data_IF_401392551267
#
_entry.id   IF_401392551267
#
_cell.length_a   1.000
_cell.length_b   1.000
_cell.length_c   1.000
_cell.angle_alpha   90.00
_cell.angle_beta   90.00
_cell.angle_gamma   90.00
#
_symmetry.space_group_name_H-M   'P 1'
#
loop_
_entity.id
_entity.type
_entity.pdbx_description
1 polymer ?
#
# COMPACT_ATOMS: atom_id res chain seq x y z
N UNK A 1 -46.44 -4.82 35.92
CA UNK A 1 -46.45 -5.60 35.33
C UNK A 1 -45.65 -5.11 33.38
N UNK A 2 -45.70 -3.77 33.53
CA UNK A 2 -45.63 -2.75 32.60
C UNK A 2 -44.20 -2.78 32.27
N UNK A 3 -42.97 -2.81 33.10
CA UNK A 3 -42.00 -2.43 33.27
C UNK A 3 -40.56 -3.63 32.48
N UNK A 4 -41.64 -4.46 32.38
CA UNK A 4 -40.25 -5.99 31.96
C UNK A 4 -40.48 -6.30 30.78
N UNK A 5 -41.33 -5.49 29.98
CA UNK A 5 -41.78 -5.88 28.54
C UNK A 5 -40.36 -5.07 27.94
N UNK A 6 -39.91 -3.68 28.21
CA UNK A 6 -39.12 -2.84 27.41
C UNK A 6 -37.66 -2.82 27.78
N UNK A 7 -37.09 -4.00 28.34
CA UNK A 7 -36.08 -4.41 28.59
C UNK A 7 -35.82 -5.28 27.65
N UNK A 8 -36.27 -6.39 27.48
CA UNK A 8 -36.46 -7.03 26.82
C UNK A 8 -36.60 -7.05 25.37
N UNK A 9 -36.37 -6.09 24.81
CA UNK A 9 -36.56 -5.44 23.47
C UNK A 9 -35.48 -4.44 23.24
N UNK A 10 -34.70 -3.96 24.32
CA UNK A 10 -33.49 -3.02 24.19
C UNK A 10 -32.09 -4.34 24.22
N UNK A 11 -32.60 -5.45 24.98
CA UNK A 11 -31.39 -6.22 25.06
C UNK A 11 -30.84 -7.26 23.21
N UNK A 12 -31.93 -7.50 22.29
CA UNK A 12 -31.78 -7.92 20.96
C UNK A 12 -31.22 -7.06 20.41
N UNK A 13 -30.54 -5.90 21.11
CA UNK A 13 -29.77 -5.17 19.40
C UNK A 13 -28.54 -5.06 20.10
N UNK A 14 -28.17 -5.46 21.52
CA UNK A 14 -26.86 -5.74 22.22
C UNK A 14 -26.15 -6.82 21.82
N UNK A 15 -26.76 -8.02 20.94
CA UNK A 15 -26.42 -9.38 20.71
C UNK A 15 -25.37 -9.27 19.79
N UNK A 16 -25.41 -8.82 18.94
CA UNK A 16 -23.99 -9.01 18.26
C UNK A 16 -23.20 -8.06 18.00
N UNK A 17 -22.23 -8.03 18.97
CA UNK A 17 -20.78 -7.19 19.10
C UNK A 17 -20.16 -7.10 17.72
N UNK A 18 -19.43 -6.22 17.21
CA UNK A 18 -18.63 -6.38 15.59
C UNK A 18 -17.81 -6.84 15.33
N UNK A 19 -18.50 -8.62 15.12
CA UNK A 19 -18.47 -9.51 14.50
C UNK A 19 -19.21 -9.90 13.82
N UNK A 20 -20.21 -9.24 12.99
CA UNK A 20 -21.32 -10.03 12.55
C UNK A 20 -22.02 -9.18 11.42
N UNK A 21 -23.32 -9.21 10.31
CA UNK A 21 -24.20 -8.48 10.21
C UNK A 21 -23.70 -7.69 8.96
N UNK A 22 -23.62 -6.32 8.93
CA UNK A 22 -23.58 -5.47 8.14
C UNK A 22 -21.78 -5.14 8.04
N UNK A 23 -21.06 -5.97 8.61
CA UNK A 23 -19.60 -6.04 8.32
C UNK A 23 -19.47 -6.94 7.07
N UNK A 24 -20.04 -7.70 6.99
CA UNK A 24 -19.79 -8.74 5.77
C UNK A 24 -20.52 -8.35 4.76
N UNK A 25 -21.39 -7.46 4.41
CA UNK A 25 -21.38 -6.11 3.46
C UNK A 25 -20.50 -5.26 2.85
N UNK A 26 -19.81 -5.03 4.60
CA UNK A 26 -18.62 -3.68 4.05
C UNK A 26 -17.74 -4.51 3.52
N UNK A 27 -17.55 -5.87 4.11
CA UNK A 27 -16.32 -6.88 3.60
C UNK A 27 -16.17 -6.79 1.94
N UNK A 28 -17.51 -7.43 1.87
CA UNK A 28 -18.00 -7.71 0.12
C UNK A 28 -17.85 -6.24 -0.41
N UNK A 29 -17.78 -5.27 -0.07
CA UNK A 29 -17.54 -3.72 -0.58
C UNK A 29 -16.15 -3.68 -0.74
N UNK A 30 -15.63 -3.72 0.52
CA UNK A 30 -13.62 -3.57 0.60
C UNK A 30 -13.46 -4.85 -0.44
N UNK A 31 -13.64 -6.15 -0.77
CA UNK A 31 -13.42 -7.18 -1.68
C UNK A 31 -13.39 -6.21 -3.13
N UNK A 32 -14.59 -5.75 -2.98
CA UNK A 32 -14.80 -5.00 -5.00
C UNK A 32 -13.93 -3.62 -5.35
N UNK A 33 -13.61 -3.04 -4.22
CA UNK A 33 -12.94 -1.64 -4.16
C UNK A 33 -11.79 -1.94 -4.62
N UNK A 34 -10.88 -3.19 -3.56
CA UNK A 34 -9.85 -3.48 -4.05
C UNK A 34 -9.41 -4.49 -5.17
N UNK A 35 -10.42 -5.03 -5.55
CA UNK A 35 -10.26 -5.88 -6.66
C UNK A 35 -10.06 -4.59 -7.75
N UNK A 36 -10.47 -3.67 -7.59
CA UNK A 36 -10.97 -2.68 -8.66
C UNK A 36 -9.28 -1.01 -8.38
N UNK A 37 -9.03 -1.14 -7.24
CA UNK A 37 -8.13 -0.51 -7.28
C UNK A 37 -6.98 -1.03 -7.44
N UNK A 38 -6.40 -2.36 -7.29
CA UNK A 38 -5.48 -3.07 -6.87
C UNK A 38 -5.04 -4.01 -8.64
N UNK A 39 -5.98 -4.60 -8.96
CA UNK A 39 -6.72 -5.42 -9.70
C UNK A 39 -6.33 -4.39 -11.37
N UNK A 40 -7.07 -2.95 -11.57
CA UNK A 40 -6.60 -2.49 -12.56
C UNK A 40 -5.11 -2.00 -12.90
N UNK A 41 -4.85 -1.05 -11.57
CA UNK A 41 -3.33 -0.96 -11.61
C UNK A 41 -2.52 -1.89 -12.17
N UNK A 42 -2.19 -3.17 -11.71
CA UNK A 42 -1.31 -4.23 -11.64
C UNK A 42 -1.57 -4.66 -13.34
N UNK A 43 -3.29 -4.83 -13.45
CA UNK A 43 -2.96 -5.18 -15.22
C UNK A 43 -2.89 -3.61 -16.18
N UNK A 44 -2.69 -2.66 -15.95
CA UNK A 44 -2.42 -1.89 -16.98
C UNK A 44 -1.10 -2.06 -17.09
N UNK A 45 -0.01 -2.88 -17.01
CA UNK A 45 0.55 -3.43 -18.14
C UNK A 45 0.59 -3.65 -19.16
N UNK A 46 -0.75 -4.08 -19.70
CA UNK A 46 -0.98 -4.54 -20.99
C UNK A 46 -1.43 -3.44 -21.80
N UNK A 47 -1.34 -2.28 -21.29
CA UNK A 47 -1.38 -1.46 -22.28
C UNK A 47 0.13 -0.37 -22.28
N UNK A 48 0.88 -0.79 -21.82
CA UNK A 48 2.24 -0.62 -22.02
C UNK A 48 2.57 -0.64 -23.26
N UNK A 49 2.74 -2.02 -24.00
CA UNK A 49 3.16 -1.91 -25.49
C UNK A 49 2.31 -1.06 -26.65
N UNK A 50 1.01 -1.10 -26.36
CA UNK A 50 0.04 -0.23 -27.05
C UNK A 50 0.68 0.78 -27.50
N UNK A 51 0.88 1.81 -25.99
CA UNK A 51 1.27 3.13 -25.40
C UNK A 51 2.64 3.52 -26.43
N UNK A 52 3.34 2.55 -26.21
CA UNK A 52 5.05 2.76 -26.50
C UNK A 52 4.71 3.03 -27.97
N UNK A 53 3.78 2.39 -28.85
CA UNK A 53 3.69 2.06 -30.26
C UNK A 53 2.70 3.08 -30.58
N UNK A 54 1.69 3.32 -30.08
CA UNK A 54 0.70 4.53 -30.67
C UNK A 54 1.55 6.31 -30.28
N UNK A 55 2.10 6.01 -29.45
CA UNK A 55 2.34 8.20 -28.84
C UNK A 55 3.98 7.40 -29.48
N UNK A 56 4.89 6.99 -30.23
CA UNK A 56 5.74 6.68 -30.60
C UNK A 56 7.00 6.86 -29.44
N UNK A 57 6.76 6.51 -27.89
CA UNK A 57 7.16 7.05 -26.85
C UNK A 57 8.70 6.11 -26.35
N UNK A 58 9.45 6.57 -25.58
CA UNK A 58 10.51 5.71 -24.89
C UNK A 58 9.66 5.07 -23.83
N UNK A 59 10.07 3.63 -23.30
CA UNK A 59 9.91 2.89 -22.46
C UNK A 59 9.64 3.54 -21.04
N UNK A 60 10.61 4.33 -21.11
CA UNK A 60 10.69 5.29 -19.40
C UNK A 60 9.51 6.17 -19.64
N UNK A 61 9.40 6.91 -20.56
CA UNK A 61 8.44 7.57 -21.30
C UNK A 61 7.01 7.65 -20.23
N UNK A 62 6.63 6.13 -21.27
CA UNK A 62 5.21 5.00 -21.09
C UNK A 62 5.43 5.02 -19.30
N UNK A 63 6.04 4.58 -18.67
CA UNK A 63 6.04 4.04 -17.56
C UNK A 63 5.95 4.80 -16.73
N UNK A 64 6.06 5.91 -16.85
CA UNK A 64 6.10 7.19 -15.74
C UNK A 64 4.10 7.03 -15.52
N UNK A 65 3.23 6.62 -16.48
CA UNK A 65 1.96 6.68 -16.17
C UNK A 65 1.43 5.79 -15.32
N UNK A 66 2.00 4.21 -15.35
CA UNK A 66 2.05 3.43 -14.27
C UNK A 66 2.59 3.94 -12.94
N UNK A 67 3.41 4.42 -12.53
CA UNK A 67 4.56 4.99 -11.69
C UNK A 67 3.69 5.86 -10.58
N UNK A 68 3.28 7.14 -11.97
CA UNK A 68 2.26 8.37 -11.23
C UNK A 68 1.41 7.82 -10.52
N UNK A 69 0.84 6.62 -11.03
CA UNK A 69 -0.63 6.13 -10.23
C UNK A 69 -0.69 5.41 -9.07
N UNK A 70 0.70 4.39 -8.89
CA UNK A 70 0.71 4.07 -7.61
C UNK A 70 1.24 4.76 -7.30
N UNK A 71 2.49 6.19 -7.28
CA UNK A 71 2.55 6.50 -6.12
C UNK A 71 1.90 7.84 -5.73
N UNK A 72 1.05 8.13 -6.68
CA UNK A 72 -0.06 8.88 -6.39
C UNK A 72 -1.17 8.26 -5.38
N UNK A 73 -1.22 6.95 -5.72
CA UNK A 73 -2.15 6.53 -4.88
C UNK A 73 -1.64 5.96 -3.24
N UNK A 74 -0.55 5.91 -3.43
CA UNK A 74 0.22 5.52 -1.74
C UNK A 74 0.55 6.94 -1.14
N UNK A 75 0.69 8.21 -1.73
CA UNK A 75 0.97 9.50 -1.23
C UNK A 75 -0.25 10.32 -0.82
N UNK A 76 -1.24 10.03 -1.24
CA UNK A 76 -2.55 10.12 -1.15
C UNK A 76 -3.43 9.32 0.34
N UNK A 77 -3.00 8.17 0.12
CA UNK A 77 -3.74 7.21 1.29
C UNK A 77 -3.76 7.91 2.60
N UNK A 78 -2.78 8.50 3.28
CA UNK A 78 -2.90 9.60 4.56
C UNK A 78 -3.93 10.68 4.30
N UNK A 79 -3.90 10.96 3.38
CA UNK A 79 -4.95 12.12 3.05
C UNK A 79 -6.26 11.80 3.28
N UNK A 80 -6.65 10.59 2.70
CA UNK A 80 -8.10 9.73 2.67
C UNK A 80 -8.43 9.22 3.79
N UNK A 81 -7.62 9.34 5.12
CA UNK A 81 -7.97 9.20 6.32
C UNK A 81 -7.94 10.33 6.83
N UNK A 82 -7.32 11.07 6.97
CA UNK A 82 -7.59 12.72 7.52
C UNK A 82 -8.57 13.20 6.74
N UNK A 83 -9.58 13.14 5.62
CA UNK A 83 -10.78 13.34 5.30
C UNK A 83 -11.62 12.67 5.69
N UNK A 84 -11.46 11.29 6.35
CA UNK A 84 -12.64 10.69 7.10
C UNK A 84 -12.70 10.85 8.18
N UNK A 85 -11.87 11.63 8.67
CA UNK A 85 -11.71 12.19 10.16
C UNK A 85 -12.42 13.49 10.31
N UNK A 86 -12.23 14.58 9.34
CA UNK A 86 -13.42 15.72 9.08
C UNK A 86 -14.71 15.61 8.58
N UNK A 87 -14.80 14.47 7.46
CA UNK A 87 -15.99 14.64 6.63
C UNK A 87 -16.67 12.99 7.14
N UNK A 88 -17.95 12.37 6.91
CA UNK A 88 -18.14 11.29 6.52
C UNK A 88 -17.24 10.44 6.01
N UNK A 89 -16.62 9.12 6.06
CA UNK A 89 -16.29 8.07 5.23
C UNK A 89 -16.86 7.79 3.80
N UNK A 90 -18.08 7.62 4.28
CA UNK A 90 -18.99 7.46 2.99
C UNK A 90 -18.46 8.22 1.61
N UNK A 91 -18.76 9.84 1.99
CA UNK A 91 -18.84 10.78 1.53
C UNK A 91 -16.89 10.91 0.74
N UNK A 92 -15.99 10.23 1.18
CA UNK A 92 -15.05 10.09 0.50
C UNK A 92 -14.37 9.23 -0.29
N UNK A 93 -14.82 7.87 0.24
CA UNK A 93 -14.67 6.87 -0.40
C UNK A 93 -15.59 6.84 -1.93
N UNK A 94 -17.04 7.59 -1.93
CA UNK A 94 -17.75 8.03 -2.90
C UNK A 94 -17.03 9.14 -3.86
N UNK A 95 -16.42 9.83 -3.26
CA UNK A 95 -15.70 10.98 -3.93
C UNK A 95 -14.15 10.35 -4.57
N UNK A 96 -13.85 9.76 -3.60
CA UNK A 96 -12.89 8.47 -4.18
C UNK A 96 -12.32 7.99 -5.62
N UNK A 97 -14.14 6.95 -5.32
CA UNK A 97 -14.36 6.19 -6.57
C UNK A 97 -14.49 7.05 -8.37
N UNK A 98 -15.42 8.08 -8.15
CA UNK A 98 -15.86 9.04 -8.53
C UNK A 98 -14.56 9.68 -9.55
N UNK A 99 -13.63 9.93 -9.03
CA UNK A 99 -12.30 10.09 -9.28
C UNK A 99 -11.44 9.23 -10.01
N UNK A 100 -11.76 8.24 -9.47
CA UNK A 100 -10.82 7.06 -9.78
C UNK A 100 -11.25 6.28 -11.31
N UNK A 101 -13.05 6.61 -11.14
CA UNK A 101 -13.63 6.06 -12.69
C UNK A 101 -13.32 6.97 -13.76
N UNK A 102 -13.70 8.56 -13.23
CA UNK A 102 -13.54 9.69 -14.00
C UNK A 102 -11.70 9.76 -15.05
N UNK A 103 -10.83 9.60 -13.97
CA UNK A 103 -10.03 9.48 -14.31
C UNK A 103 -9.20 8.77 -15.82
N UNK A 104 -9.72 7.63 -15.24
CA UNK A 104 -10.03 6.38 -16.50
C UNK A 104 -10.41 7.02 -17.66
N UNK A 105 -11.89 7.71 -17.74
CA UNK A 105 -12.26 7.63 -18.83
C UNK A 105 -12.28 9.22 -19.43
N UNK A 106 -11.18 9.83 -18.63
CA UNK A 106 -10.29 11.07 -19.42
C UNK A 106 -9.70 10.74 -20.19
N UNK A 107 -8.37 9.36 -19.51
CA UNK A 107 -7.30 9.03 -20.20
C UNK A 107 -8.22 8.69 -21.80
N UNK A 108 -8.91 7.85 -21.61
CA UNK A 108 -9.17 7.15 -23.22
C UNK A 108 -9.71 8.22 -24.00
N UNK A 109 -9.57 9.59 -23.86
CA UNK A 109 -9.39 10.83 -25.08
C UNK A 109 -7.87 11.36 -24.87
N UNK A 110 -7.10 10.57 -24.66
CA UNK A 110 -5.97 11.37 -24.50
C UNK A 110 -5.09 11.42 -25.74
N UNK A 111 -4.70 12.60 -25.90
CA UNK A 111 -3.79 12.94 -27.25
C UNK A 111 -2.36 12.73 -27.31
N UNK A 112 -1.94 12.92 -25.74
CA UNK A 112 -0.72 12.83 -25.52
C UNK A 112 -0.65 12.28 -24.00
N UNK A 113 1.40 11.75 -23.57
CA UNK A 113 1.54 11.15 -22.70
C UNK A 113 1.47 12.28 -21.22
N UNK A 114 0.99 13.59 -21.50
CA UNK A 114 1.08 14.07 -20.90
C UNK A 114 -0.48 14.40 -19.97
N UNK A 115 -1.08 14.07 -20.97
CA UNK A 115 -2.72 13.90 -20.42
C UNK A 115 -2.96 12.81 -19.44
N UNK A 116 -2.05 11.43 -19.88
CA UNK A 116 -2.27 10.05 -19.17
C UNK A 116 -1.63 10.37 -17.94
N UNK A 117 -0.47 11.14 -17.77
CA UNK A 117 -0.06 11.18 -16.38
C UNK A 117 -0.92 11.95 -15.18
N UNK A 118 -1.48 12.79 -16.37
CA UNK A 118 -2.78 13.54 -15.19
C UNK A 118 -4.10 13.06 -15.00
N UNK A 119 -3.90 11.67 -16.22
CA UNK A 119 -5.87 11.44 -16.08
C UNK A 119 -5.19 10.28 -15.37
N UNK A 120 -4.53 9.38 -15.81
CA UNK A 120 -4.33 7.59 -15.35
C UNK A 120 -3.59 7.88 -13.71
N UNK A 121 -2.83 8.48 -14.01
CA UNK A 121 -1.42 8.62 -12.81
C UNK A 121 -2.18 9.75 -12.01
N UNK A 122 -2.56 11.04 -11.88
CA UNK A 122 -2.76 11.88 -10.44
C UNK A 122 -4.37 12.00 -10.46
N UNK A 123 -5.21 11.83 -11.19
CA UNK A 123 -6.43 11.63 -11.34
C UNK A 123 -6.86 10.50 -10.70
N UNK A 124 -6.93 9.30 -11.02
CA UNK A 124 -6.83 7.89 -10.76
C UNK A 124 -6.08 7.91 -9.70
N UNK A 125 -5.45 7.67 -9.07
CA UNK A 125 -4.32 7.59 -7.82
C UNK A 125 -4.88 8.38 -7.10
N UNK A 126 -4.75 9.69 -7.38
CA UNK A 126 -5.94 10.57 -5.92
C UNK A 126 -7.08 9.53 -5.30
N UNK A 127 -7.92 9.67 -6.52
CA UNK A 127 -9.15 8.49 -6.26
C UNK A 127 -8.99 7.73 -5.35
N UNK A 128 -8.03 6.35 -6.05
CA UNK A 128 -7.37 5.29 -5.25
C UNK A 128 -7.19 5.35 -3.86
N UNK A 129 -6.36 6.34 -3.40
CA UNK A 129 -5.63 6.68 -2.15
C UNK A 129 -7.17 7.10 -1.09
N UNK A 130 -7.95 7.84 -1.75
CA UNK A 130 -9.11 8.59 -0.98
C UNK A 130 -10.52 7.26 -0.87
N UNK A 131 -9.78 6.28 -1.77
CA UNK A 131 -10.87 5.01 -1.56
C UNK A 131 -10.32 3.50 -0.32
N UNK A 132 -8.68 3.25 -0.63
CA UNK A 132 -7.93 2.46 0.43
C UNK A 132 -8.15 2.27 1.58
N UNK A 133 -7.79 3.74 2.36
CA UNK A 133 -7.41 3.66 3.66
C UNK A 133 -8.70 3.82 4.44
N UNK A 134 -9.48 4.72 3.87
CA UNK A 134 -11.14 4.62 4.70
C UNK A 134 -12.23 3.63 4.65
N UNK A 135 -11.68 2.70 3.58
CA UNK A 135 -12.57 0.94 3.02
C UNK A 135 -11.52 0.42 4.04
N UNK A 136 -10.13 0.33 4.71
CA UNK A 136 -9.70 -0.93 5.67
C UNK A 136 -9.97 -0.30 6.78
N UNK A 137 -10.66 0.96 7.43
CA UNK A 137 -10.71 1.34 8.38
C UNK A 137 -11.96 1.16 8.62
N UNK A 138 -12.71 1.54 7.59
CA UNK A 138 -14.48 1.13 8.17
C UNK A 138 -14.54 -0.47 8.12
N UNK A 139 -13.82 -1.08 7.74
CA UNK A 139 -14.28 -2.59 7.58
C UNK A 139 -13.54 -3.11 9.02
N UNK A 140 -12.29 -2.90 9.50
CA UNK A 140 -11.68 -2.69 10.63
C UNK A 140 -12.55 -2.29 11.88
N UNK A 141 -13.09 -1.09 11.60
CA UNK A 141 -14.11 -0.86 12.77
C UNK A 141 -15.37 -1.80 13.45
N UNK A 142 -15.85 -2.49 12.07
CA UNK A 142 -16.55 -3.17 12.30
C UNK A 142 -16.49 -5.04 12.68
N UNK A 143 -15.15 -5.41 12.50
CA UNK A 143 -14.67 -6.59 13.21
C UNK A 143 -14.04 -6.37 14.69
N UNK A 144 -14.10 -7.16 15.47
CA UNK A 144 -13.05 -6.78 17.19
C UNK A 144 -12.00 -8.12 16.64
N UNK A 145 -12.99 -9.41 16.96
CA UNK A 145 -12.23 -10.53 16.58
C UNK A 145 -11.36 -11.56 15.08
N UNK A 146 -12.49 -11.02 14.37
CA UNK A 146 -12.00 -11.65 12.91
C UNK A 146 -11.53 -10.58 12.00
N UNK A 147 -10.70 -9.17 12.61
CA UNK A 147 -9.96 -8.40 11.90
C UNK A 147 -8.92 -8.92 10.55
N UNK A 148 -8.17 -9.81 11.47
CA UNK A 148 -7.03 -10.09 10.38
C UNK A 148 -7.45 -11.22 9.05
N UNK A 149 -8.60 -11.66 9.57
CA UNK A 149 -9.29 -13.11 8.72
C UNK A 149 -10.19 -12.05 7.78
N UNK A 150 -10.91 -10.70 8.09
CA UNK A 150 -11.78 -9.94 7.52
C UNK A 150 -10.93 -9.57 6.58
N UNK A 151 -9.78 -9.07 6.58
CA UNK A 151 -8.36 -8.14 5.85
C UNK A 151 -7.78 -9.02 4.43
N UNK A 152 -7.81 -10.24 5.22
CA UNK A 152 -6.93 -11.59 4.40
C UNK A 152 -7.77 -11.79 3.17
N UNK A 153 -9.38 -12.05 3.38
CA UNK A 153 -10.44 -12.15 2.61
C UNK A 153 -10.44 -11.01 1.81
N UNK A 154 -10.52 -9.81 2.03
CA UNK A 154 -10.74 -8.80 1.07
C UNK A 154 -9.38 -8.66 0.69
N UNK A 155 -7.93 -8.81 0.91
CA UNK A 155 -6.94 -8.54 0.14
C UNK A 155 -7.19 -9.65 -0.82
N UNK A 156 -6.95 -11.02 -0.70
CA UNK A 156 -6.95 -12.22 -1.57
C UNK A 156 -7.68 -11.81 -3.00
N UNK A 157 -8.72 -10.56 -2.86
CA UNK A 157 -9.42 -10.05 -4.37
C UNK A 157 -8.11 -9.23 -4.88
N UNK A 158 -7.08 -8.88 -4.24
CA UNK A 158 -5.57 -8.27 -5.20
C UNK A 158 -5.36 -9.58 -6.00
N UNK A 159 -4.89 -10.51 -5.81
CA UNK A 159 -4.50 -11.95 -6.56
C UNK A 159 -5.63 -11.77 -8.24
N UNK A 160 -7.15 -12.47 -7.35
CA UNK A 160 -8.16 -12.83 -8.19
C UNK A 160 -8.31 -11.76 -8.98
N UNK A 161 -8.36 -10.63 -9.04
CA UNK A 161 -8.73 -9.54 -9.89
C UNK A 161 -7.40 -9.66 -10.78
N UNK A 162 -6.24 -9.63 -10.92
CA UNK A 162 -5.19 -9.78 -11.55
C UNK A 162 -4.96 -10.89 -12.33
N UNK A 163 -5.48 -12.00 -12.03
CA UNK A 163 -6.02 -13.12 -13.10
C UNK A 163 -6.82 -13.10 -13.97
N UNK A 164 -8.30 -12.33 -13.46
CA UNK A 164 -9.28 -11.84 -14.27
C UNK A 164 -8.98 -11.07 -15.26
N UNK A 165 -8.39 -9.76 -14.59
CA UNK A 165 -8.35 -8.15 -15.31
C UNK A 165 -7.20 -8.83 -16.28
N UNK A 166 -6.56 -9.62 -16.13
CA UNK A 166 -5.28 -9.63 -17.70
C UNK A 166 -5.68 -9.97 -18.99
N UNK A 167 -6.64 -11.42 -19.08
CA UNK A 167 -6.89 -11.82 -19.98
C UNK A 167 -8.35 -10.78 -20.75
N UNK A 168 -8.99 -10.21 -19.39
CA UNK A 168 -10.36 -9.41 -19.74
C UNK A 168 -9.94 -8.45 -20.06
N UNK A 169 -8.75 -7.47 -20.28
CA UNK A 169 -8.22 -6.44 -20.36
C UNK A 169 -7.30 -6.75 -21.82
N UNK A 170 -6.70 -7.57 -22.51
CA UNK A 170 -6.02 -7.79 -23.57
C UNK A 170 -7.18 -8.12 -24.74
N UNK A 171 -8.61 -8.96 -24.19
CA UNK A 171 -9.70 -9.21 -24.93
C UNK A 171 -10.37 -7.55 -25.01
N UNK A 172 -10.57 -6.86 -24.55
CA UNK A 172 -10.97 -5.28 -24.31
C UNK A 172 -10.24 -4.40 -25.43
N UNK A 173 -9.11 -4.08 -25.44
CA UNK A 173 -7.75 -3.73 -25.79
C UNK A 173 -7.69 -4.17 -27.58
N UNK A 174 -7.86 -5.45 -27.86
CA UNK A 174 -8.30 -6.70 -28.93
C UNK A 174 -9.69 -5.99 -29.67
N UNK A 175 -10.56 -5.74 -29.10
CA UNK A 175 -12.24 -5.34 -29.41
C UNK A 175 -12.19 -4.00 -29.55
N UNK A 176 -12.05 -3.24 -29.15
CA UNK A 176 -12.00 -1.77 -28.47
C UNK A 176 -11.06 -0.66 -28.61
N UNK A 177 -9.86 -1.07 -28.79
CA UNK A 177 -8.59 -0.44 -28.53
C UNK A 177 -8.54 -0.30 -27.45
N UNK A 178 -7.38 0.44 -27.20
CA UNK A 178 -6.86 0.77 -25.68
C UNK A 178 -7.79 1.87 -25.74
N UNK A 179 -8.49 2.27 -26.01
CA UNK A 179 -9.07 4.06 -25.68
C UNK A 179 -10.32 3.24 -25.41
N UNK A 180 -11.16 2.61 -26.30
CA UNK A 180 -12.62 1.86 -25.47
C UNK A 180 -12.12 1.16 -24.36
N UNK A 181 -11.42 0.52 -24.19
CA UNK A 181 -10.94 -0.43 -22.76
C UNK A 181 -10.61 0.92 -21.73
N UNK A 182 -9.94 1.60 -22.14
CA UNK A 182 -10.00 2.79 -20.68
C UNK A 182 -11.29 3.11 -20.38
N UNK A 183 -12.55 3.28 -21.59
CA UNK A 183 -13.58 3.91 -21.05
C UNK A 183 -14.64 2.83 -20.44
N UNK A 184 -14.39 2.08 -20.73
CA UNK A 184 -15.07 0.87 -20.33
C UNK A 184 -14.77 0.34 -18.33
N UNK A 185 -13.44 0.25 -18.50
CA UNK A 185 -12.74 0.13 -17.13
C UNK A 185 -12.80 1.59 -16.38
N UNK A 186 -12.53 2.49 -17.03
CA UNK A 186 -13.43 3.68 -16.02
C UNK A 186 -14.88 3.58 -15.36
N UNK A 187 -15.79 2.95 -16.43
CA UNK A 187 -17.68 2.76 -15.84
C UNK A 187 -17.42 1.75 -14.92
N UNK A 188 -16.54 0.67 -15.13
CA UNK A 188 -16.51 -0.63 -14.08
C UNK A 188 -15.88 0.37 -12.71
N UNK A 189 -14.74 1.13 -12.66
CA UNK A 189 -14.01 1.86 -11.51
C UNK A 189 -15.11 2.58 -11.05
N UNK A 190 -16.28 3.16 -11.82
CA UNK A 190 -17.41 3.55 -11.21
C UNK A 190 -17.91 3.17 -9.88
N UNK A 191 -18.53 1.39 -10.25
CA UNK A 191 -18.85 0.77 -9.27
C UNK A 191 -18.17 0.96 -7.59
N UNK A 192 -16.52 1.92 -7.72
CA UNK A 192 -16.77 2.14 -5.84
C UNK A 192 -17.43 3.02 -5.60
N UNK A 193 -17.90 3.68 -6.32
CA UNK A 193 -19.16 4.47 -5.84
C UNK A 193 -20.19 4.13 -5.03
N UNK A 194 -20.86 2.94 -5.53
CA UNK A 194 -21.74 2.22 -5.06
C UNK A 194 -21.65 1.51 -3.63
N UNK A 195 -19.88 0.75 -3.53
CA UNK A 195 -19.32 0.45 -2.48
C UNK A 195 -19.15 1.35 -1.27
N UNK A 196 -18.97 2.06 -1.64
CA UNK A 196 -18.76 3.79 -0.68
C UNK A 196 -20.14 3.97 -0.38
N UNK A 197 -21.15 3.69 -1.46
CA UNK A 197 -22.64 4.19 -0.96
C UNK A 197 -23.18 3.11 0.49
N UNK A 198 -22.24 2.06 0.18
CA UNK A 198 -22.51 1.12 1.44
C UNK A 198 -22.17 1.23 2.71
N UNK A 199 -21.09 2.31 2.64
CA UNK A 199 -20.66 2.47 4.04
C UNK A 199 -22.05 3.30 5.27
N UNK A 200 -21.87 3.01 6.50
CA UNK A 200 -23.16 3.53 7.10
C UNK A 200 -22.80 4.12 8.01
N UNK A 201 -23.01 6.13 8.19
CA UNK A 201 -22.41 6.93 8.32
C UNK A 201 -22.83 6.31 9.91
N UNK A 202 -21.58 6.39 10.76
CA UNK A 202 -21.85 6.60 12.36
C UNK A 202 -22.08 7.71 12.96
N UNK A 203 -23.19 7.94 14.09
CA UNK A 203 -23.40 9.34 14.83
C UNK A 203 -22.39 9.77 15.28
N UNK A 204 -21.95 11.30 15.04
CA UNK A 204 -20.86 11.53 15.35
C UNK A 204 -21.03 12.14 16.82
N UNK A 205 -20.47 10.93 17.75
CA UNK A 205 -20.26 11.52 19.03
C UNK A 205 -19.95 13.07 19.38
N UNK A 206 -20.73 13.84 19.66
CA UNK A 206 -20.59 15.42 20.20
C UNK A 206 -19.17 15.40 20.51
N UNK A 207 -18.02 16.29 19.70
CA UNK A 207 -16.99 16.55 20.12
C UNK A 207 -16.83 17.28 21.87
N UNK A 208 -15.76 16.76 22.60
CA UNK A 208 -15.23 17.18 24.00
C UNK A 208 -15.40 18.49 23.64
N UNK A 209 -16.30 19.26 24.20
CA UNK A 209 -15.54 20.70 24.39
C UNK A 209 -15.50 21.87 23.30
N UNK A 210 -16.26 22.82 23.40
CA UNK A 210 -16.15 24.01 22.52
C UNK A 210 -14.10 24.47 22.70
N UNK A 211 -13.64 24.88 22.07
CA UNK A 211 -12.38 25.55 21.75
C UNK A 211 -12.88 27.20 21.79
N UNK A 212 -12.38 27.71 22.13
CA UNK A 212 -11.94 29.57 23.00
C UNK A 212 -12.10 29.98 21.41
N UNK A 213 -13.21 30.88 21.01
CA UNK A 213 -12.62 31.42 19.53
C UNK A 213 -11.56 32.24 19.71
N UNK A 214 -10.71 32.26 20.42
CA UNK A 214 -9.04 33.21 20.64
C UNK A 214 -8.03 33.06 20.53
N UNK A 215 -7.88 32.08 19.84
CA UNK A 215 -6.51 31.09 19.20
C UNK A 215 -6.24 31.33 18.14
N UNK A 216 -5.62 32.50 17.09
CA UNK A 216 -4.80 32.89 16.08
C UNK A 216 -3.90 31.43 15.84
N UNK A 217 -4.66 30.41 15.34
CA UNK A 217 -3.86 29.27 14.82
C UNK A 217 -2.68 29.36 14.19
N UNK A 218 -1.59 29.67 14.51
CA UNK A 218 -0.13 29.95 14.11
C UNK A 218 -0.04 28.44 12.74
N UNK A 219 0.44 28.52 12.04
CA UNK A 219 1.18 27.47 11.15
C UNK A 219 1.30 26.54 11.89
N UNK A 220 2.46 26.69 13.14
CA UNK A 220 2.83 25.90 13.67
C UNK A 220 2.10 24.45 14.66
N UNK A 221 1.09 25.72 15.18
CA UNK A 221 -0.27 24.59 15.81
C UNK A 221 -1.10 23.61 15.01
N UNK A 222 -0.91 23.99 13.89
CA UNK A 222 -1.46 23.05 12.64
C UNK A 222 -0.71 21.90 12.14
N UNK A 223 0.74 22.44 11.91
CA UNK A 223 1.89 21.49 11.99
C UNK A 223 1.71 20.46 12.74
N UNK A 224 1.91 21.03 13.98
CA UNK A 224 2.28 19.93 15.83
C UNK A 224 0.93 18.93 15.62
N UNK A 225 -0.82 19.43 15.14
CA UNK A 225 -1.82 18.39 14.89
C UNK A 225 -1.34 17.44 13.86
N UNK A 226 -0.91 17.74 12.57
CA UNK A 226 -0.66 16.75 11.04
C UNK A 226 0.19 15.73 11.98
N UNK A 227 1.65 16.67 12.53
CA UNK A 227 2.52 16.07 13.20
C UNK A 227 2.16 14.33 14.24
N UNK A 228 1.12 15.04 14.81
CA UNK A 228 0.60 14.16 15.90
C UNK A 228 0.13 12.94 15.10
N UNK A 229 -0.81 13.31 13.95
CA UNK A 229 -1.42 12.47 13.18
C UNK A 229 -1.13 11.18 12.38
N UNK A 230 -0.20 11.66 11.98
CA UNK A 230 0.88 11.43 10.87
C UNK A 230 2.20 10.25 11.77
N UNK A 231 2.25 10.58 12.88
CA UNK A 231 2.97 10.04 13.87
C UNK A 231 4.50 10.01 13.10
N UNK A 232 4.91 11.40 12.87
CA UNK A 232 6.21 12.28 12.55
C UNK A 232 7.11 11.78 13.41
N UNK A 233 7.15 11.30 14.89
CA UNK A 233 7.92 10.73 15.69
C UNK A 233 8.68 9.10 15.28
N UNK A 234 7.66 9.08 14.70
CA UNK A 234 8.68 7.35 13.91
C UNK A 234 9.53 7.24 13.14
N UNK A 235 9.75 8.66 12.37
CA UNK A 235 11.13 9.17 11.48
C UNK A 235 12.25 9.16 12.60
N UNK A 236 12.07 9.00 13.86
CA UNK A 236 13.04 9.14 14.63
C UNK A 236 13.46 7.83 15.37
N UNK A 237 12.39 6.91 15.09
CA UNK A 237 12.92 5.38 16.13
C UNK A 237 13.84 4.76 14.91
N UNK A 238 14.82 3.98 15.58
CA UNK A 238 15.21 3.33 14.26
C UNK A 238 15.06 1.67 13.70
N UNK A 239 14.24 0.94 14.70
CA UNK A 239 13.61 -0.03 14.17
C UNK A 239 12.50 0.04 12.80
N UNK A 240 11.42 1.54 13.02
CA UNK A 240 10.37 2.16 12.36
C UNK A 240 11.68 2.62 10.66
N UNK A 241 12.76 3.41 11.03
CA UNK A 241 13.22 4.05 9.66
C UNK A 241 13.82 2.65 9.13
N UNK A 242 14.32 1.80 9.99
CA UNK A 242 15.53 0.44 8.71
C UNK A 242 14.48 -0.45 8.67
N UNK A 243 13.11 -0.43 9.22
CA UNK A 243 11.84 -1.57 8.24
C UNK A 243 11.09 -0.84 7.13
N UNK A 244 11.07 0.50 7.34
CA UNK A 244 10.34 1.81 6.48
C UNK A 244 11.85 1.43 4.99
N UNK A 245 12.99 1.44 5.38
CA UNK A 245 13.86 2.01 4.28
C UNK A 245 13.76 0.12 3.87
N UNK A 246 13.88 -0.54 4.25
CA UNK A 246 13.58 -2.05 3.72
C UNK A 246 12.34 -2.61 2.82
N UNK A 247 11.06 -2.04 2.97
CA UNK A 247 10.31 -2.69 2.43
C UNK A 247 10.40 -0.99 1.16
N UNK A 248 10.82 0.33 1.49
CA UNK A 248 10.73 1.08 0.41
C UNK A 248 11.67 0.15 -0.76
N UNK A 249 12.81 0.18 -0.10
CA UNK A 249 13.87 -0.44 -1.31
C UNK A 249 13.05 -1.52 -2.22
N UNK A 250 12.75 -2.99 -1.34
CA UNK A 250 11.55 -3.79 -2.02
C UNK A 250 10.73 -2.92 -2.75
N UNK A 251 9.65 -2.35 -2.73
CA UNK A 251 8.51 -1.63 -3.41
C UNK A 251 9.47 -1.45 -5.20
N UNK A 252 10.27 -0.58 -4.80
CA UNK A 252 11.38 -0.02 -6.14
C UNK A 252 11.14 -1.69 -7.28
N UNK A 253 11.36 -2.50 -6.44
CA UNK A 253 11.61 -3.51 -7.41
C UNK A 253 10.39 -4.77 -7.48
N UNK A 254 9.74 -4.73 -6.49
CA UNK A 254 8.19 -5.62 -6.59
C UNK A 254 7.45 -5.00 -7.71
N UNK A 255 7.16 -3.94 -8.00
CA UNK A 255 6.47 -3.60 -9.28
C UNK A 255 6.79 -4.27 -10.32
N UNK A 256 8.05 -3.86 -10.99
CA UNK A 256 8.80 -3.98 -12.04
C UNK A 256 8.11 -5.05 -12.98
N UNK A 257 7.62 -6.43 -12.40
CA UNK A 257 7.29 -7.34 -13.26
C UNK A 257 5.82 -7.14 -13.68
N UNK A 258 5.00 -6.71 -12.73
CA UNK A 258 3.46 -6.04 -12.93
C UNK A 258 3.29 -5.30 -13.84
N UNK A 259 4.50 -4.53 -14.62
CA UNK A 259 4.00 -3.65 -15.77
C UNK A 259 4.98 -3.97 -16.72
N UNK A 260 6.47 -4.63 -16.92
CA UNK A 260 6.53 -4.68 -17.67
C UNK A 260 7.18 -6.13 -18.36
N UNK A 261 6.58 -7.00 -17.36
CA UNK A 261 6.63 -8.66 -17.81
C UNK A 261 5.65 -9.21 -19.23
N UNK A 262 4.75 -8.57 -19.55
CA UNK A 262 3.80 -8.64 -20.89
C UNK A 262 4.67 -7.85 -21.69
N UNK A 263 5.59 -6.52 -21.65
CA UNK A 263 6.20 -6.14 -22.77
C UNK A 263 7.44 -7.20 -23.02
N UNK A 264 7.90 -7.69 -21.89
CA UNK A 264 9.49 -8.22 -22.33
C UNK A 264 8.82 -9.94 -22.56
N UNK A 265 7.91 -10.50 -22.73
CA UNK A 265 7.40 -11.96 -22.84
C UNK A 265 7.04 -11.47 -24.41
N UNK A 266 6.24 -10.07 -24.52
CA UNK A 266 6.66 -10.33 -25.98
C UNK A 266 7.38 -9.94 -26.62
N UNK A 267 8.59 -9.19 -26.42
CA UNK A 267 10.08 -8.80 -26.69
C UNK A 267 10.44 -10.31 -26.93
N UNK A 268 10.29 -11.06 -25.88
CA UNK A 268 10.72 -12.28 -26.48
C UNK A 268 10.38 -13.26 -27.31
N UNK A 269 9.32 -12.74 -28.34
CA UNK A 269 8.64 -13.69 -29.16
C UNK A 269 7.14 -14.26 -28.91
N UNK A 270 7.07 -14.31 -27.92
CA UNK A 270 5.58 -14.87 -27.41
C UNK A 270 4.34 -13.90 -27.86
N UNK A 271 3.33 -14.80 -28.23
CA UNK A 271 2.17 -14.03 -28.37
C UNK A 271 1.24 -13.31 -27.67
N UNK A 272 0.79 -12.66 -27.89
CA UNK A 272 -0.15 -11.88 -27.10
C UNK A 272 -0.83 -12.46 -25.48
N UNK A 273 -1.49 -13.23 -25.82
CA UNK A 273 -2.36 -14.43 -25.65
C UNK A 273 -1.37 -15.13 -24.36
N UNK A 274 0.04 -15.69 -24.75
CA UNK A 274 0.77 -16.20 -24.15
C UNK A 274 1.75 -15.24 -22.85
N UNK A 275 2.13 -13.59 -23.43
CA UNK A 275 2.78 -12.34 -22.48
C UNK A 275 1.47 -12.74 -21.09
N UNK A 276 -0.06 -12.56 -21.77
CA UNK A 276 -1.17 -11.94 -20.98
C UNK A 276 -1.41 -12.77 -19.71
N UNK A 277 -1.01 -14.32 -20.21
CA UNK A 277 -1.19 -15.81 -19.66
C UNK A 277 0.09 -15.81 -18.23
N UNK A 278 1.16 -15.45 -18.65
CA UNK A 278 1.96 -15.70 -17.61
C UNK A 278 1.68 -14.48 -16.84
N UNK A 279 1.20 -13.33 -16.42
CA UNK A 279 1.09 -12.63 -15.25
C UNK A 279 -0.21 -12.34 -14.98
N UNK A 280 -1.32 -13.57 -15.49
CA UNK A 280 -2.59 -14.12 -15.01
C UNK A 280 -2.24 -15.37 -13.36
N UNK A 281 -1.19 -16.21 -14.84
CA UNK A 281 -0.23 -17.60 -13.86
C UNK A 281 0.12 -16.48 -12.66
N UNK A 282 1.00 -16.40 -12.55
CA UNK A 282 1.40 -15.09 -11.54
C UNK A 282 0.48 -14.60 -10.51
N UNK A 283 -1.12 -14.44 -10.77
CA UNK A 283 -1.67 -13.64 -9.86
C UNK A 283 -2.81 -15.09 -9.45
N UNK A 284 -2.62 -15.93 -9.89
CA UNK A 284 -3.43 -17.14 -9.47
C UNK A 284 -2.77 -17.53 -7.85
N UNK A 285 -1.17 -17.60 -8.45
CA UNK A 285 -0.14 -18.26 -7.74
C UNK A 285 0.12 -17.17 -6.25
N UNK A 286 -0.07 -15.84 -6.33
CA UNK A 286 -0.35 -14.91 -5.70
C UNK A 286 -1.46 -15.11 -4.44
N UNK A 287 -2.49 -15.52 -4.74
CA UNK A 287 -3.54 -15.95 -3.96
C UNK A 287 -3.23 -17.24 -2.99
N UNK A 288 -2.32 -17.64 -3.57
CA UNK A 288 -1.89 -19.20 -3.00
C UNK A 288 -0.84 -18.75 -2.07
N UNK A 289 0.08 -17.97 -2.14
CA UNK A 289 1.27 -17.39 -1.67
C UNK A 289 0.85 -17.26 -0.31
N UNK A 290 -0.73 -16.09 -0.27
CA UNK A 290 -0.90 -15.12 0.70
C UNK A 290 -1.65 -16.12 1.87
N UNK A 291 -2.10 -17.46 1.09
CA UNK A 291 -3.32 -18.17 2.04
C UNK A 291 -1.79 -19.05 2.73
N UNK A 292 -0.68 -19.82 2.07
CA UNK A 292 0.10 -20.63 2.80
C UNK A 292 0.92 -19.60 3.73
N UNK A 293 1.57 -18.26 3.43
CA UNK A 293 2.34 -17.35 4.61
C UNK A 293 1.51 -17.01 5.62
N UNK A 294 0.29 -16.69 5.38
CA UNK A 294 -0.40 -16.75 6.69
C UNK A 294 -0.61 -17.52 7.41
N UNK A 295 -1.06 -18.99 6.64
CA UNK A 295 -0.62 -20.47 7.79
C UNK A 295 0.37 -20.53 8.16
N UNK A 296 1.14 -20.27 7.70
CA UNK A 296 2.99 -20.32 8.17
C UNK A 296 3.17 -19.24 9.32
N UNK A 297 3.14 -18.22 9.46
CA UNK A 297 2.65 -16.95 10.25
C UNK A 297 1.74 -17.39 11.72
N UNK A 298 0.65 -17.87 11.82
CA UNK A 298 0.09 -19.18 12.55
C UNK A 298 0.52 -19.80 13.13
N UNK A 299 1.14 -20.57 12.45
CA UNK A 299 2.03 -21.87 13.09
C UNK A 299 3.35 -21.52 14.46
N UNK A 300 3.48 -20.41 14.69
CA UNK A 300 4.35 -19.47 15.29
C UNK A 300 5.79 -20.28 15.52
N UNK A 301 6.18 -21.33 14.72
CA UNK A 301 7.14 -22.09 14.63
C UNK A 301 8.53 -21.29 14.05
N UNK A 302 8.16 -19.96 13.43
CA UNK A 302 9.00 -18.93 12.69
C UNK A 302 8.60 -17.74 13.41
N UNK A 303 9.63 -16.74 13.04
CA UNK A 303 9.49 -15.14 13.56
C UNK A 303 8.63 -14.61 11.80
N UNK A 304 7.78 -13.81 12.06
CA UNK A 304 7.28 -13.48 10.95
C UNK A 304 8.36 -12.24 10.48
N UNK A 305 9.20 -11.69 10.55
CA UNK A 305 10.40 -11.28 10.36
C UNK A 305 11.46 -12.18 9.38
N UNK A 306 11.57 -13.18 9.68
CA UNK A 306 12.23 -14.08 8.94
C UNK A 306 11.38 -15.20 7.64
N UNK A 307 10.46 -15.12 8.21
CA UNK A 307 9.09 -15.48 7.14
C UNK A 307 9.54 -14.16 5.87
N UNK A 308 9.29 -13.04 6.18
CA UNK A 308 8.92 -12.12 5.49
C UNK A 308 10.15 -12.20 4.68
N UNK A 309 11.76 -11.90 5.05
CA UNK A 309 12.59 -11.89 5.07
C UNK A 309 13.47 -13.45 3.46
N UNK A 310 12.81 -13.87 4.13
CA UNK A 310 12.57 -15.19 3.01
C UNK A 310 12.23 -15.31 1.83
N UNK A 311 10.63 -14.57 1.76
CA UNK A 311 9.74 -14.12 0.94
C UNK A 311 10.00 -13.31 0.00
N UNK A 312 10.73 -12.12 0.58
CA UNK A 312 11.39 -10.73 -0.15
C UNK A 312 12.58 -11.35 -0.75
N UNK A 313 13.60 -12.31 -0.26
CA UNK A 313 14.87 -12.82 -0.83
C UNK A 313 14.37 -13.46 -2.22
N UNK A 314 13.30 -14.33 -1.90
CA UNK A 314 13.14 -15.56 -2.92
C UNK A 314 12.71 -14.62 -4.05
N UNK A 315 11.18 -13.81 -3.48
CA UNK A 315 10.67 -12.58 -5.00
C UNK A 315 12.05 -12.34 -5.46
N UNK A 316 12.82 -11.29 -5.16
CA UNK A 316 13.90 -11.05 -6.08
C UNK A 316 14.61 -11.41 -6.88
N UNK A 317 15.03 -12.92 -6.47
CA UNK A 317 15.94 -13.96 -7.10
C UNK A 317 15.08 -14.37 -8.44
N UNK A 318 13.47 -14.33 -8.48
CA UNK A 318 12.60 -14.95 -8.94
C UNK A 318 12.55 -13.94 -10.33
N UNK A 319 12.50 -12.61 -9.83
CA UNK A 319 12.31 -11.58 -10.47
C UNK A 319 14.04 -11.62 -11.47
N UNK A 320 14.90 -11.91 -11.08
CA UNK A 320 16.57 -11.65 -11.79
C UNK A 320 16.34 -12.82 -12.92
N UNK A 321 15.54 -14.66 -12.88
CA UNK A 321 15.68 -15.07 -13.29
C UNK A 321 14.35 -15.29 -14.39
N UNK A 322 13.72 -14.15 -14.49
CA UNK A 322 12.12 -14.25 -15.52
C UNK A 322 13.16 -13.64 -16.97
N UNK A 323 14.00 -12.81 -16.90
CA UNK A 323 14.37 -12.90 -18.45
C UNK A 323 15.74 -13.54 -18.52
N UNK A 324 16.41 -14.24 -17.86
CA UNK A 324 16.92 -15.60 -17.90
C UNK A 324 16.28 -16.84 -18.67
N UNK A 325 15.04 -16.77 -18.09
CA UNK A 325 14.25 -18.15 -18.57
C UNK A 325 14.07 -17.99 -19.54
N UNK A 326 13.43 -16.93 -20.07
CA UNK A 326 13.03 -16.84 -21.57
C UNK A 326 14.24 -17.08 -23.09
N UNK A 327 15.58 -16.80 -22.63
CA UNK A 327 16.66 -16.72 -22.89
C UNK A 327 16.88 -18.35 -24.08
N UNK A 328 15.83 -19.02 -23.57
CA UNK A 328 16.06 -20.45 -24.40
C UNK A 328 15.19 -20.84 -25.03
N UNK A 329 13.90 -19.22 -25.27
CA UNK A 329 12.58 -19.47 -26.24
C UNK A 329 11.81 -20.14 -25.41
N UNK A 330 12.04 -20.79 -24.39
CA UNK A 330 11.16 -21.83 -23.34
C UNK A 330 10.24 -20.92 -22.59
N UNK A 331 8.98 -20.97 -23.41
CA UNK A 331 7.49 -20.39 -22.88
C UNK A 331 7.41 -21.02 -21.38
N UNK A 332 7.68 -22.45 -20.92
CA UNK A 332 6.88 -23.30 -19.86
C UNK A 332 8.25 -22.39 -18.61
N UNK A 333 9.46 -22.33 -19.14
CA UNK A 333 10.66 -21.62 -17.57
C UNK A 333 9.85 -20.11 -17.57
N UNK A 334 9.71 -19.28 -18.30
CA UNK A 334 8.92 -18.29 -18.10
C UNK A 334 8.03 -17.94 -17.15
N UNK A 335 6.81 -19.51 -17.62
CA UNK A 335 5.42 -19.47 -16.71
C UNK A 335 5.86 -20.05 -14.90
N UNK A 336 6.98 -20.85 -15.26
CA UNK A 336 7.26 -21.37 -14.07
C UNK A 336 7.83 -20.22 -13.74
N UNK A 337 9.13 -19.74 -13.24
CA UNK A 337 9.35 -18.85 -12.62
C UNK A 337 8.69 -17.77 -12.25
N UNK A 338 7.18 -17.03 -13.27
CA UNK A 338 6.23 -16.40 -13.13
C UNK A 338 5.37 -16.83 -12.24
N UNK A 339 5.23 -18.11 -11.59
CA UNK A 339 4.08 -18.72 -11.07
C UNK A 339 5.01 -18.73 -9.99
N UNK A 340 6.53 -18.62 -9.44
CA UNK A 340 7.31 -18.92 -8.00
C UNK A 340 7.31 -17.73 -7.65
N UNK A 341 7.26 -16.60 -8.59
CA UNK A 341 7.66 -15.04 -8.43
C UNK A 341 6.19 -14.78 -8.12
N UNK A 342 4.79 -15.17 -8.69
CA UNK A 342 3.51 -14.79 -8.15
C UNK A 342 3.06 -14.96 -6.77
N UNK A 343 3.49 -16.49 -5.89
CA UNK A 343 3.83 -17.00 -5.21
C UNK A 343 4.58 -16.36 -4.12
N UNK A 344 5.95 -15.94 -4.32
CA UNK A 344 6.50 -15.14 -2.98
C UNK A 344 5.73 -13.31 -3.13
N UNK A 345 5.66 -13.62 -3.49
CA UNK A 345 4.60 -11.91 -4.52
C UNK A 345 3.76 -11.57 -3.04
N UNK A 346 2.41 -12.87 -3.62
CA UNK A 346 1.89 -13.04 -2.72
C UNK A 346 2.08 -12.87 -0.93
N UNK A 347 3.14 -14.44 -0.78
CA UNK A 347 3.80 -14.26 0.36
C UNK A 347 4.38 -13.17 1.47
N UNK A 348 4.53 -12.25 0.54
CA UNK A 348 5.33 -11.34 1.06
C UNK A 348 4.52 -9.91 1.57
N UNK A 349 3.76 -9.82 0.99
CA UNK A 349 2.63 -8.73 0.84
C UNK A 349 1.36 -8.71 2.35
N UNK A 350 1.16 -9.76 2.59
CA UNK A 350 0.70 -10.67 3.25
C UNK A 350 1.51 -10.53 4.70
N UNK A 351 2.49 -9.89 4.53
CA UNK A 351 3.45 -10.20 5.92
C UNK A 351 4.03 -9.31 6.00
N UNK A 352 4.08 -8.30 5.14
CA UNK A 352 4.93 -6.69 5.21
C UNK A 352 3.89 -5.97 6.23
N UNK A 353 2.37 -5.64 6.13
CA UNK A 353 1.30 -5.20 6.94
C UNK A 353 1.72 -5.91 8.54
N UNK A 354 1.96 -7.20 8.60
CA UNK A 354 1.62 -7.76 9.57
C UNK A 354 2.67 -7.64 10.61
N UNK A 355 4.04 -7.33 10.16
CA UNK A 355 4.96 -7.02 11.01
C UNK A 355 5.12 -5.47 11.63
N UNK A 356 4.68 -4.61 11.00
CA UNK A 356 4.40 -3.18 11.32
C UNK A 356 3.79 -3.43 12.86
N UNK A 357 3.00 -3.90 13.45
CA UNK A 357 2.33 -3.20 14.66
C UNK A 357 3.08 -4.44 15.62
N UNK A 358 3.96 -5.25 15.23
CA UNK A 358 5.30 -5.98 15.80
C UNK A 358 6.28 -4.93 16.43
N UNK A 359 6.74 -3.55 15.43
CA UNK A 359 7.71 -2.43 15.79
C UNK A 359 6.87 -1.29 16.85
N UNK A 360 5.93 -0.72 16.15
CA UNK A 360 5.14 0.23 16.79
C UNK A 360 4.62 0.12 17.83
N UNK A 361 4.07 -1.25 17.92
CA UNK A 361 2.28 -1.39 18.67
C UNK A 361 1.21 -1.26 17.97
N UNK A 362 0.13 -1.62 18.53
CA UNK A 362 -0.91 -1.92 18.17
C UNK A 362 -1.86 -0.39 18.05
N UNK A 363 -1.51 0.07 19.17
CA UNK A 363 -1.91 2.13 19.20
C UNK A 363 -1.26 2.67 18.18
N UNK A 364 -0.72 2.69 17.52
CA UNK A 364 0.35 3.59 16.70
C UNK A 364 -0.33 3.14 15.39
N UNK A 365 -0.11 1.86 15.33
CA UNK A 365 -0.20 1.41 13.71
C UNK A 365 -0.98 2.02 12.31
N UNK A 366 -2.06 2.56 12.61
CA UNK A 366 -2.81 3.49 11.41
C UNK A 366 -1.68 4.22 10.95
N UNK A 367 -1.29 5.56 11.73
CA UNK A 367 -0.77 6.57 11.61
C UNK A 367 0.68 5.44 11.07
N UNK A 368 1.90 4.56 11.84
CA UNK A 368 2.86 3.92 11.07
C UNK A 368 2.62 3.81 10.17
N UNK A 369 1.51 2.42 9.28
CA UNK A 369 1.20 2.55 8.36
C UNK A 369 0.63 3.58 6.94
N UNK A 370 0.01 4.86 7.35
CA UNK A 370 -0.14 5.70 6.67
C UNK A 370 1.54 6.38 6.06
N UNK A 371 2.30 6.44 7.28
CA UNK A 371 3.28 7.19 6.95
C UNK A 371 4.57 5.92 5.98
N UNK A 372 4.48 4.47 6.45
CA UNK A 372 5.06 4.03 5.78
C UNK A 372 4.74 3.79 3.97
N UNK A 373 3.05 3.98 3.76
CA UNK A 373 3.10 4.41 2.45
C UNK A 373 3.70 5.52 1.84
N UNK A 374 3.11 6.73 2.73
CA UNK A 374 3.63 8.16 2.60
C UNK A 374 5.52 7.42 1.46
N UNK A 375 5.92 7.07 2.36
CA UNK A 375 7.79 6.78 2.02
C UNK A 375 7.52 5.59 0.72
N UNK A 376 7.04 4.89 1.24
CA UNK A 376 6.87 4.14 -0.31
C UNK A 376 6.33 5.04 -1.79
N UNK A 377 6.17 5.57 -1.44
CA UNK A 377 5.37 6.02 -2.68
C UNK A 377 6.27 6.90 -4.01
N UNK A 378 7.49 7.12 -3.63
CA UNK A 378 8.72 7.41 -3.49
C UNK A 378 9.59 6.23 -4.35
N UNK A 379 8.91 5.32 -3.74
CA UNK A 379 9.70 3.89 -4.46
C UNK A 379 8.86 3.60 -5.78
N UNK A 380 7.88 3.44 -5.47
CA UNK A 380 6.35 3.08 -6.28
C UNK A 380 6.77 4.14 -7.33
N UNK A 381 7.41 5.83 -7.31
CA UNK A 381 7.26 6.44 -8.40
C UNK A 381 9.01 6.37 -9.23
N UNK A 382 10.08 5.53 -8.81
CA UNK A 382 11.13 5.60 -9.38
C UNK A 382 11.33 3.80 -10.45
N UNK A 383 10.58 2.81 -9.70
CA UNK A 383 11.18 1.57 -10.08
C UNK A 383 10.78 1.15 -11.26
N UNK A 384 9.65 1.30 -11.85
CA UNK A 384 9.59 1.18 -13.01
C UNK A 384 9.63 2.02 -14.39
N UNK A 385 10.03 3.80 -13.91
CA UNK A 385 10.74 4.42 -15.06
C UNK A 385 11.92 3.79 -15.15
N UNK A 386 12.39 3.24 -14.08
CA UNK A 386 13.86 3.40 -13.90
C UNK A 386 13.93 2.11 -14.76
N UNK A 387 13.42 0.96 -14.58
CA UNK A 387 13.15 -0.14 -15.47
C UNK A 387 13.21 0.50 -16.96
N UNK A 388 12.37 1.16 -17.09
CA UNK A 388 11.99 1.59 -18.67
C UNK A 388 13.30 2.04 -19.54
N UNK A 389 13.55 3.10 -18.67
CA UNK A 389 15.21 3.72 -18.97
C UNK A 389 16.24 2.52 -19.30
N UNK A 390 16.72 1.46 -18.70
CA UNK A 390 17.80 0.36 -18.80
C UNK A 390 16.88 -0.13 -20.03
N UNK A 391 15.92 -0.62 -20.08
CA UNK A 391 15.45 -1.06 -21.64
C UNK A 391 15.77 -0.09 -22.56
N UNK A 392 15.37 1.30 -22.59
CA UNK A 392 15.75 2.32 -23.68
C UNK A 392 17.45 1.93 -23.79
N UNK A 393 17.95 2.07 -22.72
CA UNK A 393 19.58 2.30 -23.21
C UNK A 393 19.98 0.99 -23.80
N UNK A 394 19.31 -0.41 -22.71
CA UNK A 394 20.16 -1.66 -23.11
C UNK A 394 19.60 -2.03 -24.29
N UNK A 395 18.57 -1.77 -24.99
CA UNK A 395 17.56 -2.84 -26.00
C UNK A 395 16.66 -3.79 -25.60
N UNK A 396 16.98 -4.42 -23.86
CA UNK A 396 16.29 -5.48 -23.79
C UNK A 396 15.90 -5.47 -22.35
N UNK A 397 15.25 -6.25 -21.60
CA UNK A 397 15.08 -6.05 -20.71
C UNK A 397 15.49 -7.05 -19.68
N UNK A 398 16.79 -7.56 -19.75
CA UNK A 398 18.06 -8.16 -18.94
C UNK A 398 18.14 -7.17 -17.92
N UNK A 399 18.97 -6.28 -18.24
CA UNK A 399 19.41 -5.18 -16.95
C UNK A 399 18.34 -4.26 -16.09
N UNK A 400 16.96 -4.51 -16.90
CA UNK A 400 16.21 -3.68 -16.60
C UNK A 400 15.52 -4.88 -15.02
N UNK A 401 15.18 -6.19 -15.25
CA UNK A 401 14.78 -7.17 -14.29
C UNK A 401 16.28 -7.53 -13.46
N UNK A 402 17.60 -7.89 -13.96
CA UNK A 402 18.28 -7.89 -13.17
C UNK A 402 18.38 -7.10 -12.22
N UNK A 403 18.14 -5.46 -12.04
CA UNK A 403 18.06 -4.17 -11.91
C UNK A 403 17.47 -4.18 -10.62
N UNK A 404 16.00 -4.59 -10.71
CA UNK A 404 14.95 -4.64 -10.36
C UNK A 404 14.95 -5.90 -9.09
N UNK A 405 15.25 -6.70 -9.31
CA UNK A 405 15.43 -7.73 -8.56
C UNK A 405 16.50 -7.59 -7.02
N UNK A 406 17.72 -6.74 -7.29
CA UNK A 406 18.29 -6.50 -6.45
C UNK A 406 17.92 -5.79 -5.36
N UNK A 407 17.12 -5.21 -5.68
CA UNK A 407 16.36 -3.99 -4.84
C UNK A 407 15.86 -4.69 -3.54
N UNK A 408 15.02 -5.86 -3.83
CA UNK A 408 14.27 -6.52 -2.65
C UNK A 408 15.21 -7.64 -1.73
N UNK A 409 16.56 -7.83 -2.53
CA UNK A 409 17.32 -8.55 -2.05
C UNK A 409 18.44 -7.66 -0.91
N UNK A 410 18.52 -6.38 -1.35
CA UNK A 410 19.39 -5.38 -0.51
C UNK A 410 18.14 -4.94 0.11
N UNK A 411 17.07 -4.63 0.66
CA UNK A 411 15.59 -5.00 1.49
C UNK A 411 15.74 -5.88 2.29
N UNK A 412 16.14 -7.08 1.86
CA UNK A 412 15.81 -8.24 3.08
C UNK A 412 17.09 -8.16 4.04
N UNK A 413 18.92 -7.51 3.26
CA UNK A 413 20.11 -7.12 3.86
C UNK A 413 19.99 -6.44 4.82
N UNK A 414 19.04 -4.91 4.32
CA UNK A 414 18.65 -4.16 5.28
C UNK A 414 17.54 -4.47 6.59
N UNK A 415 16.72 -5.25 6.26
CA UNK A 415 15.91 -5.80 7.25
C UNK A 415 16.77 -6.73 7.87
N UNK A 416 17.79 -7.26 8.04
CA UNK A 416 18.93 -8.25 8.56
C UNK A 416 19.44 -7.36 9.92
N UNK A 417 19.29 -5.84 9.32
CA UNK A 417 20.20 -4.81 10.64
C UNK A 417 19.09 -4.86 11.56
N UNK A 418 17.82 -4.96 11.82
CA UNK A 418 16.59 -4.60 12.56
C UNK A 418 17.50 -5.01 13.53
N UNK A 419 17.22 -4.68 14.64
CA UNK A 419 17.51 -4.64 16.28
C UNK A 419 16.68 -5.89 16.87
N UNK A 420 17.48 -7.09 17.43
CA UNK A 420 16.92 -8.62 17.80
C UNK A 420 16.36 -9.10 16.98
N UNK A 421 16.96 -9.06 15.47
CA UNK A 421 16.70 -9.86 14.16
C UNK A 421 17.45 -11.07 14.10
N UNK A 422 18.48 -11.27 14.52
CA UNK A 422 18.80 -12.45 15.00
C UNK A 422 19.13 -13.52 16.23
N UNK A 423 18.01 -12.77 16.80
CA UNK A 423 17.55 -13.20 18.68
C UNK A 423 16.93 -14.34 18.25
N UNK A 424 16.49 -15.58 18.89
CA UNK A 424 15.50 -16.38 18.88
C UNK A 424 14.33 -16.46 19.54
N UNK A 425 14.32 -14.69 20.20
CA UNK A 425 13.17 -14.65 21.31
C UNK A 425 12.47 -13.43 20.49
N UNK A 426 11.43 -13.49 20.47
CA UNK A 426 10.22 -11.98 20.29
C UNK A 426 10.83 -10.64 20.97
N UNK A 427 11.29 -9.56 20.54
CA UNK A 427 11.39 -8.31 21.28
C UNK A 427 10.47 -8.03 22.60
N UNK A 428 10.52 -7.88 23.52
CA UNK A 428 9.47 -7.03 24.18
C UNK A 428 8.67 -5.78 23.69
N UNK A 429 7.28 -6.50 23.75
CA UNK A 429 6.39 -5.15 23.20
C UNK A 429 6.92 -3.91 23.70
N UNK A 430 7.00 -2.86 22.45
CA UNK A 430 7.18 -1.70 22.40
C UNK A 430 6.29 -0.95 23.73
N UNK A 431 7.16 -0.49 24.51
CA UNK A 431 6.43 0.74 25.78
C UNK A 431 6.63 2.39 24.86
N UNK A 432 5.45 2.67 25.41
CA UNK A 432 5.51 3.92 25.07
C UNK A 432 6.25 5.32 26.15
N UNK A 433 7.14 5.26 25.43
CA UNK A 433 7.83 6.42 26.46
C UNK A 433 7.42 7.71 26.30
N UNK A 434 6.57 7.97 27.91
CA UNK A 434 5.59 9.42 28.53
C UNK A 434 6.63 10.08 27.87
N UNK A 435 5.82 11.27 27.34
CA UNK A 435 6.70 12.40 27.43
C UNK A 435 6.97 13.15 28.64
N UNK A 436 6.15 12.76 29.52
CA UNK A 436 6.95 13.28 30.84
C UNK A 436 8.32 12.83 31.41
N UNK A 437 9.07 11.73 30.38
CA UNK A 437 10.07 11.30 30.71
C UNK A 437 11.16 12.16 30.15
N UNK A 438 10.89 12.92 28.83
CA UNK A 438 11.76 14.15 28.40
C UNK A 438 11.72 14.91 28.99
N UNK A 439 10.56 15.23 30.25
CA UNK A 439 10.90 16.54 30.74
C UNK A 439 11.99 16.11 31.91
N UNK A 440 12.15 14.82 32.85
CA UNK A 440 12.86 14.42 33.76
C UNK A 440 14.74 14.84 33.14
N UNK A 441 14.67 14.00 31.91
CA UNK A 441 15.83 14.32 31.50
C UNK A 441 16.37 15.91 31.10
N UNK A 442 15.62 16.48 31.09
CA UNK A 442 15.97 18.10 30.84
C UNK A 442 16.30 18.71 31.82
N UNK A 443 14.96 18.07 33.00
CA UNK A 443 15.11 18.96 34.48
C UNK A 443 16.32 18.37 35.25
N UNK A 444 17.15 17.57 35.32
CA UNK A 444 18.04 17.10 35.60
C UNK A 444 19.46 17.12 35.06
N UNK A 445 19.41 17.93 34.14
CA UNK A 445 20.87 18.49 33.21
C UNK A 445 21.04 20.13 33.48
N UNK A 446 19.30 20.48 33.68
CA UNK A 446 19.48 22.14 34.22
C UNK A 446 19.78 22.26 35.69
N UNK A 447 19.27 20.54 36.41
CA UNK A 447 19.82 20.61 37.86
C UNK A 447 20.98 20.87 38.01
N UNK A 448 21.99 20.36 37.25
CA UNK A 448 23.49 19.63 37.69
C UNK A 448 23.99 21.34 36.48
N UNK A 449 23.44 21.83 35.92
CA UNK A 449 23.95 22.86 35.16
C UNK A 449 23.87 24.42 36.23
N UNK A 450 23.17 24.23 37.16
CA UNK A 450 22.59 25.19 38.07
C UNK A 450 23.49 24.66 39.45
N UNK A 451 24.30 24.03 39.34
CA UNK A 451 24.81 23.39 40.45
C UNK A 451 26.50 23.92 40.16
N UNK A 452 27.43 24.37 39.40
CA UNK A 452 28.41 24.99 39.47
C UNK A 452 28.60 26.46 40.42
N UNK A 453 29.40 25.88 41.02
CA UNK A 453 29.60 27.58 42.37
C UNK A 453 30.08 28.99 41.31
N UNK A 454 29.02 30.11 41.26
CA UNK A 454 29.55 30.87 40.65
C UNK A 454 30.68 31.67 42.16
N UNK A 455 31.51 31.46 41.88
CA UNK A 455 32.68 32.10 42.81
C UNK A 455 33.91 33.13 42.07
N UNK A 456 33.32 33.85 40.93
CA UNK A 456 33.98 35.26 41.22
C UNK A 456 33.60 36.26 41.11
N UNK A 457 33.96 37.42 42.23
CA UNK A 457 33.77 38.68 42.21
C UNK A 457 32.55 38.72 43.36
N UNK A 458 32.89 39.75 44.43
CA UNK A 458 32.69 40.82 45.25
C UNK A 458 33.73 40.82 46.17
N UNK A 459 34.17 41.81 46.58
CA UNK A 459 35.24 42.56 47.76
C UNK A 459 35.94 43.61 47.24
N UNK A 460 35.63 44.62 46.85
CA UNK A 460 35.96 45.60 47.03
C UNK A 460 35.12 46.29 48.20
N UNK A 461 35.94 47.20 49.19
CA UNK A 461 35.69 48.33 49.70
C UNK A 461 35.61 48.18 50.94
N UNK A 462 37.30 48.24 51.90
CA UNK A 462 37.24 49.30 53.05
C UNK A 462 39.23 49.88 53.24
#
# INVERSE_FOLDING_TARGET
MTKVKSESESRSDEAEGPDGGWGWVLLGALFISTSLVFGLMRSLGIFFVEFVQYFEESAQAVSWISSTGLAAQQFFSPLGAALCNAYNARLVVMAGGFLAGLGLILASQATCLAHLYLTMGVISGLGWGLVFTPMVATVMASFTRRRTLALGLAFSSIGLSSFAFNPLFQLLVEMYTWRGALLILGGLSLNIVACGALIRPKPRSEAPAKVDPESKSSCVAQLQRVSNYLELSLLFERPYVTYTLAISLLNVGYFVPYFHLVAHSRQAGFSEYQAAFVMSAAGATDILGRVVSGWFADLHHFRLIHLLSLWTALAGVFIMLLPVSSLSGSYIALVVIGLLYGFCSGALTSLAFAVVPMIVGVERMMGALGLLQLIESSAGLLGTPLSGLLKDITGNYMASFMVAGSFPILGTLTMATLPHYFSCTDPPPPQRRSLGDKDKGLNSELEQMNTLPSDISDKGGE
#
